data_IF_585156005849
#
_entry.id   IF_585156005849
#
_cell.length_a   1.000
_cell.length_b   1.000
_cell.length_c   1.000
_cell.angle_alpha   90.00
_cell.angle_beta   90.00
_cell.angle_gamma   90.00
#
_symmetry.space_group_name_H-M   'P 1'
#
loop_
_entity.id
_entity.type
_entity.pdbx_description
1 polymer ?
#
# COMPACT_ATOMS: atom_id res chain seq x y z
N UNK A 1 27.97 -22.88 19.31
CA UNK A 1 28.38 -22.65 17.81
C UNK A 1 28.00 -20.91 17.59
N UNK A 2 28.13 -20.02 17.92
CA UNK A 2 28.23 -18.72 17.72
C UNK A 2 27.78 -17.60 16.53
N UNK A 3 26.59 -17.93 16.73
CA UNK A 3 26.06 -17.20 15.69
C UNK A 3 26.94 -15.54 15.31
N UNK A 4 27.90 -15.32 14.06
CA UNK A 4 28.60 -14.59 13.57
C UNK A 4 27.04 -13.58 13.18
N UNK A 5 27.32 -12.25 14.05
CA UNK A 5 26.16 -11.32 13.53
C UNK A 5 26.71 -10.76 12.41
N UNK A 6 26.94 -10.73 12.04
CA UNK A 6 27.26 -10.23 10.19
C UNK A 6 27.02 -8.73 10.04
N UNK A 7 28.44 -7.95 10.15
CA UNK A 7 27.93 -6.87 10.03
C UNK A 7 27.11 -6.39 8.75
N UNK A 8 26.19 -5.01 9.26
CA UNK A 8 25.18 -4.27 8.52
C UNK A 8 25.60 -3.97 7.47
N UNK A 9 25.53 -4.02 6.27
CA UNK A 9 26.01 -3.54 4.91
C UNK A 9 24.91 -3.18 4.31
N UNK A 10 24.81 -1.98 4.36
CA UNK A 10 23.81 -1.06 3.47
C UNK A 10 23.64 -1.84 2.05
N UNK A 11 21.99 -2.41 1.57
CA UNK A 11 22.03 -3.21 0.10
C UNK A 11 22.58 -2.22 -0.78
N UNK A 12 22.91 -1.03 -0.71
CA UNK A 12 23.19 0.06 -1.69
C UNK A 12 24.52 0.00 -2.11
N UNK A 13 25.22 -0.45 -1.26
CA UNK A 13 26.67 -0.49 -1.37
C UNK A 13 27.46 -1.08 -2.71
N UNK A 14 26.45 -1.88 -4.13
CA UNK A 14 27.04 -2.47 -4.80
C UNK A 14 26.44 -1.49 -6.12
N UNK A 15 25.48 -0.77 -5.92
CA UNK A 15 24.69 0.07 -7.27
C UNK A 15 25.87 1.11 -8.00
N UNK A 16 27.01 1.18 -6.89
CA UNK A 16 28.18 2.21 -7.48
C UNK A 16 28.55 2.25 -9.67
N UNK A 17 28.24 0.96 -10.14
CA UNK A 17 29.06 0.33 -11.18
C UNK A 17 28.15 0.48 -12.50
N UNK A 18 26.85 1.19 -12.80
CA UNK A 18 26.39 1.34 -13.83
C UNK A 18 26.05 2.93 -14.12
N UNK A 19 26.64 3.15 -14.97
CA UNK A 19 26.19 4.46 -15.22
C UNK A 19 25.60 5.49 -16.03
N UNK A 20 24.31 5.51 -14.84
CA UNK A 20 23.19 6.38 -14.62
C UNK A 20 23.06 6.88 -13.50
N UNK A 21 23.32 7.69 -12.77
CA UNK A 21 23.37 7.27 -11.09
C UNK A 21 24.17 8.87 -10.41
N UNK A 22 24.24 10.02 -11.21
CA UNK A 22 24.81 11.11 -10.39
C UNK A 22 23.81 11.75 -9.26
N UNK A 23 22.35 11.72 -9.61
CA UNK A 23 21.49 12.21 -8.88
C UNK A 23 20.89 11.59 -7.99
N UNK A 24 20.72 9.59 -8.30
CA UNK A 24 20.35 9.34 -6.94
C UNK A 24 21.64 8.71 -5.66
N UNK A 25 22.90 8.86 -6.58
CA UNK A 25 23.84 9.15 -5.78
C UNK A 25 24.58 9.86 -4.49
N UNK A 26 23.59 11.50 -4.35
CA UNK A 26 23.65 12.09 -3.48
C UNK A 26 22.04 11.99 -2.42
N UNK A 27 21.14 12.08 -3.52
CA UNK A 27 20.15 11.54 -2.34
C UNK A 27 20.25 9.79 -1.82
N UNK A 28 21.15 8.98 -2.48
CA UNK A 28 20.63 8.10 -0.82
C UNK A 28 21.81 8.40 0.05
N UNK A 29 23.14 9.05 -0.57
CA UNK A 29 24.13 9.30 0.86
C UNK A 29 23.55 10.03 1.59
N UNK A 30 22.22 11.32 1.25
CA UNK A 30 21.49 11.97 2.37
C UNK A 30 20.66 11.20 3.16
N UNK A 31 19.91 10.33 2.82
CA UNK A 31 19.15 9.28 3.30
C UNK A 31 19.94 8.68 4.63
N UNK A 32 21.10 8.00 4.29
CA UNK A 32 21.88 7.52 4.80
C UNK A 32 22.68 8.51 6.01
N UNK A 33 22.37 9.98 5.76
CA UNK A 33 22.96 10.67 6.88
C UNK A 33 21.96 11.02 7.94
N UNK A 34 21.04 10.59 7.26
CA UNK A 34 19.56 10.94 8.53
C UNK A 34 19.84 10.87 9.45
N UNK A 35 19.58 11.37 10.79
CA UNK A 35 19.60 10.67 12.55
C UNK A 35 18.29 9.61 12.49
N UNK A 36 18.83 9.27 13.40
CA UNK A 36 17.52 8.14 14.05
C UNK A 36 16.26 8.24 13.80
N UNK A 37 15.55 8.20 13.53
CA UNK A 37 13.85 8.51 13.72
C UNK A 37 13.29 8.19 12.71
N UNK A 38 12.10 8.71 12.48
CA UNK A 38 11.26 9.41 11.46
C UNK A 38 11.49 10.93 11.00
N UNK A 39 11.27 10.61 9.72
CA UNK A 39 11.65 11.87 8.80
C UNK A 39 10.32 12.36 7.71
N UNK A 40 9.83 12.95 7.46
CA UNK A 40 8.32 13.29 6.53
C UNK A 40 9.02 14.32 5.75
N UNK A 41 8.37 14.09 4.70
CA UNK A 41 8.23 15.25 2.91
C UNK A 41 7.43 14.91 2.84
N UNK A 42 6.94 16.09 1.83
CA UNK A 42 5.73 15.73 1.13
C UNK A 42 5.82 17.17 -0.39
N UNK A 43 4.93 16.45 -1.45
CA UNK A 43 4.67 17.84 -2.22
C UNK A 43 3.26 18.21 -2.15
N UNK A 44 3.07 19.23 -2.65
CA UNK A 44 2.02 20.11 -2.86
C UNK A 44 1.40 19.65 -4.15
N UNK A 45 2.39 19.39 -4.86
CA UNK A 45 1.90 19.37 -6.39
C UNK A 45 1.29 18.05 -6.98
N UNK A 46 2.28 16.60 -5.97
CA UNK A 46 1.26 15.47 -6.23
C UNK A 46 0.57 15.16 -5.56
N UNK A 47 0.58 15.65 -4.12
CA UNK A 47 0.19 15.32 -2.77
C UNK A 47 0.86 13.91 -2.10
N UNK A 48 1.82 13.43 -3.08
CA UNK A 48 2.86 12.52 -2.63
C UNK A 48 3.25 13.10 -0.77
N UNK A 49 3.40 12.15 -0.17
CA UNK A 49 4.32 12.45 1.01
C UNK A 49 5.28 11.17 0.86
N UNK A 50 6.34 11.28 2.02
CA UNK A 50 7.35 9.83 1.95
C UNK A 50 7.09 10.32 3.69
N UNK A 51 7.85 9.00 4.45
CA UNK A 51 8.00 8.65 5.89
C UNK A 51 9.46 8.05 5.47
N UNK A 52 10.62 8.45 6.06
CA UNK A 52 12.21 7.84 5.78
C UNK A 52 12.42 7.43 7.44
N UNK A 53 12.59 6.36 7.64
CA UNK A 53 12.38 5.74 8.94
C UNK A 53 14.21 5.26 8.76
N UNK A 54 14.80 5.71 9.64
CA UNK A 54 16.16 5.38 10.32
C UNK A 54 16.37 4.74 11.64
N UNK A 55 16.98 3.59 11.65
CA UNK A 55 17.50 3.58 13.09
C UNK A 55 16.21 3.22 13.80
N UNK A 56 14.96 2.33 13.24
CA UNK A 56 13.93 2.41 13.89
C UNK A 56 13.84 1.05 15.11
N UNK A 57 13.46 1.82 16.59
CA UNK A 57 13.42 0.98 17.47
C UNK A 57 12.11 0.48 18.16
N UNK A 58 11.29 1.08 17.77
CA UNK A 58 9.76 0.95 17.44
C UNK A 58 9.46 -0.01 17.23
N UNK A 59 8.82 -1.09 17.42
CA UNK A 59 8.67 -2.20 17.35
C UNK A 59 6.84 -2.71 16.78
N UNK A 60 6.43 -1.73 16.94
CA UNK A 60 4.59 -2.12 16.74
C UNK A 60 4.26 -0.64 16.51
N UNK A 61 3.74 -0.21 15.03
CA UNK A 61 3.06 0.89 14.96
C UNK A 61 1.10 -0.17 14.18
N UNK A 62 0.25 -0.14 14.94
CA UNK A 62 -1.12 0.03 14.27
C UNK A 62 -0.44 1.44 13.13
N UNK A 63 -0.52 1.02 11.84
CA UNK A 63 -0.99 2.04 10.92
C UNK A 63 -2.10 2.08 10.81
N UNK A 64 -2.07 3.31 10.94
CA UNK A 64 -3.77 3.83 10.51
C UNK A 64 -3.98 3.56 9.10
N UNK A 65 -5.29 3.37 8.92
CA UNK A 65 -5.01 3.07 7.33
C UNK A 65 -5.10 4.34 6.48
N UNK A 66 -4.05 4.36 5.74
CA UNK A 66 -3.97 6.49 4.66
C UNK A 66 -5.22 5.74 3.33
N UNK A 67 -5.93 6.88 3.45
CA UNK A 67 -6.24 6.78 2.26
C UNK A 67 -5.98 6.49 1.49
N UNK A 68 -4.25 6.95 1.10
CA UNK A 68 -3.81 6.71 -0.01
C UNK A 68 -2.95 5.21 -0.31
N UNK A 69 -2.94 4.90 -1.56
CA UNK A 69 -1.40 4.16 -1.49
C UNK A 69 -0.26 3.95 -0.75
N UNK A 70 0.87 3.13 -0.90
CA UNK A 70 1.53 3.40 0.13
C UNK A 70 2.64 1.96 -0.74
N UNK A 71 3.79 3.00 -1.29
CA UNK A 71 4.83 1.83 -1.56
C UNK A 71 6.29 2.25 -0.70
N UNK A 72 6.63 1.03 -0.08
CA UNK A 72 7.99 0.62 0.67
C UNK A 72 9.19 0.08 0.07
N UNK A 73 10.07 1.08 0.60
CA UNK A 73 11.50 0.03 0.37
C UNK A 73 11.81 -0.24 1.33
N UNK A 74 12.66 -1.28 1.89
CA UNK A 74 13.12 -1.55 2.89
C UNK A 74 14.50 -1.80 2.20
N UNK A 75 15.86 -0.96 2.89
CA UNK A 75 17.37 -1.28 2.89
C UNK A 75 18.28 -1.29 4.06
N UNK A 76 17.88 -1.48 5.01
CA UNK A 76 18.19 -1.51 6.11
C UNK A 76 18.51 -2.81 6.71
N UNK A 77 19.57 -2.80 7.45
CA UNK A 77 19.64 -4.30 8.08
C UNK A 77 18.58 -5.14 8.73
N UNK A 78 17.49 -4.54 8.63
CA UNK A 78 16.10 -4.90 9.56
C UNK A 78 15.04 -4.97 8.11
N UNK A 79 14.00 -5.53 8.66
CA UNK A 79 13.01 -5.83 7.86
C UNK A 79 11.81 -5.24 8.34
N UNK A 80 10.64 -5.48 8.05
CA UNK A 80 9.52 -5.08 8.31
C UNK A 80 8.72 -6.13 8.19
N UNK A 81 7.49 -7.33 8.96
CA UNK A 81 6.17 -7.90 8.67
C UNK A 81 5.18 -7.48 8.62
N UNK A 82 4.29 -7.71 8.10
CA UNK A 82 3.06 -7.14 7.90
C UNK A 82 2.22 -8.17 7.77
N UNK A 83 0.99 -8.26 8.78
CA UNK A 83 -0.27 -9.04 8.81
C UNK A 83 -1.50 -8.57 8.35
N UNK A 84 -2.40 -8.81 7.52
CA UNK A 84 -3.72 -8.44 6.64
C UNK A 84 -4.31 -9.74 7.47
N UNK A 85 -5.57 -9.65 7.06
CA UNK A 85 -6.94 -10.68 7.19
C UNK A 85 -7.02 -11.89 6.33
N UNK A 86 -6.02 -11.81 5.45
CA UNK A 86 -5.52 -13.37 4.75
C UNK A 86 -4.51 -13.89 4.95
N UNK A 87 -3.45 -13.42 6.08
CA UNK A 87 -2.23 -14.02 6.24
C UNK A 87 -0.82 -12.76 6.54
N UNK A 88 0.21 -13.00 6.11
CA UNK A 88 1.41 -12.01 6.14
C UNK A 88 2.41 -12.35 5.50
N UNK A 89 3.77 -11.29 5.23
CA UNK A 89 4.59 -11.98 4.67
C UNK A 89 6.19 -10.65 5.62
N UNK A 90 7.08 -11.45 5.52
CA UNK A 90 8.19 -10.49 5.83
C UNK A 90 8.77 -9.96 4.82
N UNK A 91 8.98 -8.65 4.86
CA UNK A 91 10.09 -7.67 3.65
C UNK A 91 11.46 -7.70 4.07
N UNK A 92 12.03 -8.16 3.11
CA UNK A 92 13.47 -8.34 3.26
C UNK A 92 14.28 -6.92 2.93
N UNK A 93 15.52 -7.03 3.62
CA UNK A 93 16.14 -5.37 2.83
C UNK A 93 16.42 -5.71 1.26
N UNK A 94 16.20 -4.91 0.31
CA UNK A 94 16.55 -4.53 -1.11
C UNK A 94 14.90 -5.37 -1.41
N UNK A 95 14.03 -5.40 -0.79
CA UNK A 95 12.42 -5.48 -1.25
C UNK A 95 11.38 -4.48 -0.39
N UNK A 96 10.58 -4.37 -2.19
CA UNK A 96 9.47 -3.12 -2.15
C UNK A 96 8.05 -4.29 -1.96
N UNK A 97 7.70 -3.50 -0.91
CA UNK A 97 5.99 -3.70 -0.51
C UNK A 97 5.44 -2.29 -1.08
N UNK A 98 3.90 -2.99 -2.30
CA UNK A 98 3.08 -2.41 -2.56
C UNK A 98 1.80 -2.12 -1.07
N UNK A 99 1.03 -1.32 -0.66
CA UNK A 99 -0.20 -1.76 -0.02
C UNK A 99 -1.50 -0.67 -0.51
N UNK A 100 -2.61 -1.03 -0.92
CA UNK A 100 -3.57 0.12 -1.65
C UNK A 100 -4.41 0.66 -0.44
N UNK A 101 -4.71 1.66 -0.66
CA UNK A 101 -5.64 2.87 -0.29
C UNK A 101 -6.65 2.15 0.61
N UNK A 102 -6.67 2.48 1.59
CA UNK A 102 -7.68 1.84 2.47
C UNK A 102 -8.35 -0.09 2.74
N UNK A 103 -6.44 -0.41 2.85
CA UNK A 103 -6.13 -1.81 2.75
C UNK A 103 -5.81 -1.61 4.44
N UNK A 104 -6.54 -2.38 5.18
CA UNK A 104 -6.14 -2.46 6.83
C UNK A 104 -4.74 -3.76 6.93
N UNK A 105 -3.75 -2.98 7.47
CA UNK A 105 -2.46 -4.33 7.60
C UNK A 105 -1.71 -3.48 8.79
N UNK A 106 -1.38 -4.63 10.02
CA UNK A 106 -0.34 -4.42 11.12
C UNK A 106 0.93 -4.35 10.60
N UNK A 107 1.77 -3.47 10.62
CA UNK A 107 3.44 -3.57 10.64
C UNK A 107 4.37 -3.86 11.65
N UNK A 108 5.09 -4.36 11.43
CA UNK A 108 5.44 -4.74 13.01
C UNK A 108 7.51 -4.56 12.41
N UNK A 109 8.41 -3.73 12.67
CA UNK A 109 9.54 -3.45 12.15
C UNK A 109 10.58 -3.72 13.08
N UNK A 110 11.47 -4.66 12.15
CA UNK A 110 12.57 -5.47 13.36
C UNK A 110 13.30 -4.10 13.75
N UNK A 111 13.98 -4.08 15.24
CA UNK A 111 15.09 -3.15 15.54
C UNK A 111 16.20 -3.31 15.16
N UNK A 112 15.99 -1.69 14.18
CA UNK A 112 17.37 -1.05 13.54
C UNK A 112 17.40 -1.13 12.08
N UNK A 113 15.45 -1.56 11.92
CA UNK A 113 14.97 -1.33 10.43
C UNK A 113 15.25 0.15 9.85
N UNK A 114 15.50 0.25 8.40
CA UNK A 114 15.61 1.22 7.89
C UNK A 114 14.96 0.87 6.54
N UNK A 115 13.96 2.08 6.41
CA UNK A 115 13.08 2.01 4.86
C UNK A 115 12.66 3.29 4.74
N UNK A 116 11.95 3.59 3.55
CA UNK A 116 11.22 5.06 3.07
C UNK A 116 9.82 3.86 2.82
N UNK A 117 8.79 4.98 2.83
CA UNK A 117 7.19 4.53 2.40
C UNK A 117 7.03 6.18 2.10
N UNK A 118 6.34 5.69 0.39
CA UNK A 118 6.15 6.80 -0.23
C UNK A 118 4.34 6.82 0.00
N UNK A 119 3.65 7.24 0.36
CA UNK A 119 2.33 7.57 -0.04
C UNK A 119 1.75 8.43 -0.84
N UNK A 120 1.42 7.43 -1.96
CA UNK A 120 0.50 8.00 -2.78
C UNK A 120 -1.10 8.13 -3.17
N UNK A 121 -1.27 9.50 -3.42
CA UNK A 121 -2.79 9.44 -3.12
C UNK A 121 -3.17 8.81 -4.45
N UNK A 122 -4.82 8.41 -4.38
CA UNK A 122 -5.77 8.10 -4.87
C UNK A 122 -6.06 8.49 -6.41
N UNK A 123 -5.85 9.79 -6.36
CA UNK A 123 -5.98 10.25 -7.51
C UNK A 123 -4.65 9.83 -8.39
N UNK A 124 -3.50 10.08 -7.79
CA UNK A 124 -2.50 9.01 -8.75
C UNK A 124 -2.70 8.12 -9.67
N UNK A 125 -3.09 7.35 -8.78
CA UNK A 125 -3.31 5.82 -8.88
C UNK A 125 -4.49 5.66 -9.83
N UNK A 126 -4.95 6.57 -9.99
CA UNK A 126 -6.37 6.27 -10.86
C UNK A 126 -6.27 6.05 -12.40
N UNK A 127 -4.73 7.27 -11.99
CA UNK A 127 -4.40 7.16 -13.56
C UNK A 127 -3.67 5.47 -14.37
N UNK A 128 -3.51 4.84 -13.66
CA UNK A 128 -2.76 4.02 -13.48
C UNK A 128 -3.51 2.33 -13.46
N UNK A 129 -3.48 1.68 -14.40
CA UNK A 129 -4.83 0.33 -14.06
C UNK A 129 -3.90 -0.18 -13.38
N UNK A 130 -4.02 -0.59 -12.01
CA UNK A 130 -2.78 -1.66 -11.12
C UNK A 130 -4.42 -2.34 -10.68
N UNK A 131 -3.87 -3.54 -11.70
CA UNK A 131 -4.15 -4.98 -11.18
C UNK A 131 -4.18 -5.68 -10.16
N UNK A 132 -3.41 -5.08 -8.98
CA UNK A 132 -2.77 -5.74 -7.58
C UNK A 132 -3.88 -6.84 -6.89
N UNK A 133 -3.76 -7.77 -7.41
CA UNK A 133 -4.38 -8.99 -6.35
C UNK A 133 -3.58 -10.13 -6.01
N UNK A 134 -3.50 -10.28 -4.94
CA UNK A 134 -3.68 -10.45 -3.72
C UNK A 134 -3.19 -10.55 -2.47
N UNK A 135 -3.36 -9.02 -1.66
CA UNK A 135 -3.82 -8.30 -0.57
C UNK A 135 -3.97 -7.57 -0.04
N UNK A 136 -3.62 -6.34 -0.86
CA UNK A 136 -3.52 -5.13 -0.65
C UNK A 136 -1.39 -5.10 0.19
N UNK A 137 -1.17 -6.26 -0.61
CA UNK A 137 0.50 -5.92 0.18
C UNK A 137 1.29 -6.93 -0.55
N UNK A 138 2.47 -6.74 -1.22
CA UNK A 138 3.62 -7.92 -1.93
C UNK A 138 4.67 -7.29 -1.81
N UNK A 139 5.34 -8.36 -1.39
CA UNK A 139 6.90 -7.96 -1.37
C UNK A 139 7.79 -8.71 -2.36
N UNK A 140 8.27 -7.64 -3.27
CA UNK A 140 9.07 -8.16 -4.40
C UNK A 140 10.62 -7.26 -4.44
N UNK A 141 11.63 -8.10 -4.87
CA UNK A 141 12.69 -7.49 -5.24
C UNK A 141 12.53 -6.64 -6.05
N UNK A 142 12.75 -5.12 -5.74
CA UNK A 142 12.96 -4.13 -6.64
C UNK A 142 14.09 -3.99 -7.58
N UNK A 143 13.90 -4.04 -9.28
CA UNK A 143 15.24 -3.28 -10.14
C UNK A 143 15.64 -2.58 -9.41
N UNK A 144 17.25 -2.49 -9.66
CA UNK A 144 18.20 -1.53 -9.50
C UNK A 144 17.54 -0.12 -9.85
N UNK A 145 17.21 -0.09 -10.58
CA UNK A 145 16.85 1.54 -11.38
C UNK A 145 15.52 2.11 -10.78
N UNK A 146 14.45 0.68 -10.09
CA UNK A 146 13.20 1.28 -9.67
C UNK A 146 13.70 1.94 -8.20
N UNK A 147 14.86 1.15 -7.77
CA UNK A 147 15.05 1.60 -6.32
C UNK A 147 15.61 2.78 -6.58
N UNK A 148 16.52 3.10 -6.94
CA UNK A 148 17.08 4.53 -7.36
C UNK A 148 16.12 5.78 -7.73
N UNK A 149 15.27 5.39 -8.41
CA UNK A 149 13.82 6.31 -8.60
C UNK A 149 13.09 6.09 -7.53
N UNK A 150 12.72 4.98 -6.41
CA UNK A 150 12.38 5.61 -5.31
C UNK A 150 13.23 6.06 -4.06
N UNK A 151 14.33 6.24 -4.10
CA UNK A 151 15.34 6.83 -3.14
C UNK A 151 15.51 8.32 -3.80
N UNK A 152 15.52 8.39 -4.98
CA UNK A 152 15.36 10.06 -5.51
C UNK A 152 14.21 10.95 -5.52
N UNK A 153 13.27 10.02 -5.24
CA UNK A 153 12.06 10.38 -4.91
C UNK A 153 11.74 11.12 -3.57
N UNK A 154 12.23 9.82 -3.01
CA UNK A 154 11.74 10.33 -1.65
C UNK A 154 12.41 11.54 -0.93
N UNK A 155 13.80 11.60 -1.73
CA UNK A 155 14.82 13.21 -1.43
C UNK A 155 14.18 14.13 -2.33
N UNK A 156 13.43 14.31 -3.67
CA UNK A 156 13.00 15.60 -3.74
C UNK A 156 11.44 15.65 -2.69
N UNK A 157 10.98 14.90 -1.74
CA UNK A 157 9.68 14.84 -1.33
C UNK A 157 10.24 15.33 0.40
N UNK A 158 11.41 15.17 0.44
CA UNK A 158 11.89 15.04 2.03
C UNK A 158 12.66 16.83 2.10
N UNK A 159 13.24 17.63 0.31
CA UNK A 159 13.68 18.44 0.11
C UNK A 159 12.54 19.36 0.14
N UNK A 160 11.31 19.24 -0.45
CA UNK A 160 10.08 19.81 -0.48
C UNK A 160 10.78 20.35 -2.02
N UNK A 161 11.29 19.87 -2.63
CA UNK A 161 11.67 20.56 -4.06
C UNK A 161 11.19 19.74 -5.35
N UNK A 162 10.22 18.64 -5.03
CA UNK A 162 9.42 17.93 -5.70
C UNK A 162 8.57 18.62 -6.37
N UNK A 163 8.56 18.97 -7.75
CA UNK A 163 7.86 19.81 -8.71
C UNK A 163 7.65 18.86 -9.69
N UNK A 164 5.91 19.02 -10.48
CA UNK A 164 5.29 18.28 -11.21
C UNK A 164 5.62 17.54 -12.12
N UNK A 165 6.57 18.77 -12.72
CA UNK A 165 7.63 18.08 -14.38
C UNK A 165 8.38 16.98 -13.92
N UNK A 166 9.04 16.89 -12.87
CA UNK A 166 9.56 15.89 -12.18
C UNK A 166 9.18 14.67 -11.78
N UNK A 167 8.44 15.06 -10.85
CA UNK A 167 7.33 13.50 -10.67
C UNK A 167 6.52 12.81 -11.25
N UNK A 168 5.64 13.96 -12.09
CA UNK A 168 4.51 12.87 -12.95
C UNK A 168 5.87 11.63 -13.94
N UNK A 169 6.69 11.95 -14.44
CA UNK A 169 7.81 10.80 -15.34
C UNK A 169 7.70 9.74 -14.15
N UNK A 170 8.51 9.78 -12.77
CA UNK A 170 8.68 9.04 -11.98
C UNK A 170 7.61 8.52 -11.73
N UNK A 171 6.33 9.21 -11.23
CA UNK A 171 5.40 8.28 -10.79
C UNK A 171 4.48 7.40 -11.75
N UNK A 172 4.71 7.67 -13.01
CA UNK A 172 4.08 6.71 -13.93
C UNK A 172 4.99 5.45 -14.43
N UNK A 173 5.97 5.63 -14.23
CA UNK A 173 7.21 4.46 -14.17
C UNK A 173 7.32 3.44 -13.01
N UNK A 174 6.94 3.92 -11.99
CA UNK A 174 6.56 3.93 -11.08
C UNK A 174 5.58 2.62 -10.75
N UNK A 175 4.66 3.28 -10.45
CA UNK A 175 3.20 2.85 -10.84
C UNK A 175 2.65 1.72 -11.94
N UNK A 176 3.75 1.79 -13.38
CA UNK A 176 3.68 1.06 -14.59
C UNK A 176 3.94 -0.34 -13.75
N UNK A 177 5.89 -0.21 -13.28
CA UNK A 177 6.23 -1.26 -12.46
C UNK A 177 5.36 -1.88 -11.50
N UNK A 178 4.99 -1.32 -10.81
CA UNK A 178 3.95 -1.82 -10.19
C UNK A 178 2.87 -2.60 -10.63
N UNK A 179 2.27 -1.58 -11.75
CA UNK A 179 1.08 -2.72 -12.43
C UNK A 179 1.72 -4.36 -13.00
N UNK A 180 3.04 -4.00 -13.35
CA UNK A 180 3.58 -5.66 -13.99
C UNK A 180 3.60 -5.99 -12.94
N UNK A 181 4.38 -6.24 -12.12
CA UNK A 181 4.90 -6.79 -11.15
C UNK A 181 3.96 -7.26 -10.11
N UNK A 182 2.83 -7.03 -9.96
CA UNK A 182 1.70 -7.39 -9.75
C UNK A 182 0.75 -8.03 -9.86
N UNK A 183 0.96 -7.65 -11.32
CA UNK A 183 0.45 -8.93 -12.47
C UNK A 183 0.26 -10.40 -11.81
N UNK A 184 -0.29 -11.12 -11.92
CA UNK A 184 -0.04 -12.97 -11.56
C UNK A 184 0.74 -13.43 -12.29
N UNK A 185 1.89 -13.71 -11.63
CA UNK A 185 2.93 -14.69 -12.39
C UNK A 185 2.45 -16.05 -12.50
N UNK A 186 2.52 -16.25 -13.40
CA UNK A 186 1.65 -18.06 -14.17
C UNK A 186 1.48 -17.93 -15.25
N UNK A 187 1.75 -19.46 -16.09
CA UNK A 187 0.55 -19.79 -17.31
C UNK A 187 -1.12 -19.73 -16.53
N UNK A 188 -1.07 -18.56 -17.40
CA UNK A 188 -2.60 -18.18 -16.92
C UNK A 188 -3.57 -18.76 -17.49
N UNK A 189 -3.63 -20.08 -16.22
CA UNK A 189 -5.04 -21.35 -16.64
C UNK A 189 -6.24 -20.38 -16.57
N UNK A 190 -7.15 -20.83 -17.28
CA UNK A 190 -8.70 -20.24 -17.70
C UNK A 190 -9.10 -20.70 -15.98
N UNK A 191 -8.98 -21.41 -15.11
CA UNK A 191 -8.97 -21.32 -13.68
C UNK A 191 -8.52 -19.99 -13.28
N UNK A 192 -7.26 -19.42 -13.36
CA UNK A 192 -6.75 -18.17 -12.76
C UNK A 192 -7.48 -16.89 -13.64
N UNK A 193 -7.53 -16.80 -14.63
CA UNK A 193 -8.07 -15.36 -15.01
C UNK A 193 -9.99 -15.60 -14.26
N UNK A 194 -10.22 -16.52 -14.24
CA UNK A 194 -11.71 -16.46 -13.45
C UNK A 194 -11.78 -16.05 -12.20
N UNK A 195 -10.84 -16.10 -11.48
CA UNK A 195 -10.66 -16.15 -10.31
C UNK A 195 -9.83 -14.10 -9.98
N UNK A 196 -9.31 -13.63 -11.19
CA UNK A 196 -9.03 -12.48 -11.12
C UNK A 196 -10.45 -11.71 -11.56
N UNK A 197 -10.88 -11.78 -12.81
CA UNK A 197 -12.45 -11.27 -13.15
C UNK A 197 -13.25 -11.18 -11.91
N UNK A 198 -13.26 -12.32 -11.12
CA UNK A 198 -14.22 -12.37 -10.13
C UNK A 198 -13.76 -11.21 -8.97
N UNK A 199 -12.12 -11.37 -9.00
CA UNK A 199 -12.03 -10.15 -7.47
C UNK A 199 -11.96 -8.68 -8.29
N UNK A 200 -12.03 -8.69 -9.58
CA UNK A 200 -12.38 -7.61 -10.93
C UNK A 200 -13.89 -6.85 -10.09
N UNK A 201 -14.97 -7.81 -10.91
CA UNK A 201 -16.02 -7.68 -10.41
C UNK A 201 -16.48 -7.02 -8.98
N UNK A 202 -15.65 -7.77 -8.15
CA UNK A 202 -16.11 -7.43 -6.64
C UNK A 202 -15.56 -6.01 -5.82
N UNK A 203 -14.76 -5.83 -6.64
CA UNK A 203 -13.62 -4.07 -6.83
C UNK A 203 -14.46 -2.90 -6.88
N UNK A 204 -15.26 -3.45 -8.54
CA UNK A 204 -15.88 -2.47 -8.95
C UNK A 204 -17.33 -2.13 -8.65
N UNK A 205 -17.70 -3.36 -7.55
CA UNK A 205 -19.22 -3.21 -7.26
C UNK A 205 -19.73 -2.15 -6.19
N UNK A 206 -20.16 -1.35 -6.72
CA UNK A 206 -20.61 -0.09 -5.62
C UNK A 206 -22.03 -0.89 -5.00
N UNK A 207 -21.99 -0.84 -3.68
CA UNK A 207 -23.35 -1.51 -2.77
C UNK A 207 -23.10 -3.10 -2.64
N UNK A 208 -24.56 -3.20 -2.35
CA UNK A 208 -24.78 -4.56 -2.04
C UNK A 208 -25.37 -5.05 -3.54
N UNK A 209 -24.98 -5.16 -4.52
CA UNK A 209 -25.58 -5.03 -6.01
C UNK A 209 -25.44 -6.41 -6.23
N UNK A 210 -24.20 -7.60 -5.99
CA UNK A 210 -24.02 -8.43 -6.31
C UNK A 210 -23.68 -9.65 -5.28
N UNK A 211 -23.82 -10.71 -5.40
CA UNK A 211 -23.54 -11.76 -4.14
C UNK A 211 -22.47 -12.66 -4.90
N UNK A 212 -21.92 -13.69 -3.97
CA UNK A 212 -20.59 -14.01 -4.37
C UNK A 212 -20.86 -15.61 -5.02
N UNK A 213 -22.46 -15.44 -5.13
CA UNK A 213 -22.96 -16.46 -6.57
C UNK A 213 -23.23 -16.06 -7.34
N UNK A 214 -23.48 -15.19 -7.75
CA UNK A 214 -23.71 -14.20 -8.91
C UNK A 214 -22.13 -13.99 -9.85
N UNK A 215 -21.07 -13.80 -8.69
CA UNK A 215 -20.01 -13.55 -9.32
C UNK A 215 -19.24 -14.81 -9.74
N UNK A 216 -19.56 -15.74 -9.04
CA UNK A 216 -19.49 -17.18 -9.75
C UNK A 216 -19.48 -18.00 -10.75
N UNK A 217 -20.88 -17.64 -11.03
CA UNK A 217 -21.41 -17.59 -12.00
C UNK A 217 -21.43 -17.33 -13.31
N UNK A 218 -20.62 -15.65 -12.85
CA UNK A 218 -20.39 -15.09 -14.19
C UNK A 218 -18.96 -15.60 -14.72
N UNK A 219 -18.30 -16.14 -13.48
CA UNK A 219 -16.79 -16.34 -14.45
C UNK A 219 -16.60 -17.78 -14.82
N UNK A 220 -18.27 -18.74 -14.52
CA UNK A 220 -17.96 -19.90 -15.02
C UNK A 220 -17.69 -21.00 -13.86
N UNK A 221 -17.40 -20.41 -12.61
CA UNK A 221 -17.16 -21.13 -11.81
C UNK A 221 -18.45 -21.43 -10.41
N UNK A 222 -18.89 -22.63 -9.91
CA UNK A 222 -19.07 -23.02 -8.70
C UNK A 222 -18.57 -21.98 -7.67
N UNK A 223 -20.15 -21.27 -6.66
CA UNK A 223 -19.51 -20.98 -5.51
C UNK A 223 -18.09 -21.30 -4.56
N UNK A 224 -18.76 -23.08 -4.34
CA UNK A 224 -17.67 -23.94 -3.23
C UNK A 224 -15.92 -23.40 -4.27
N UNK A 225 -16.05 -23.64 -5.60
CA UNK A 225 -14.97 -23.24 -6.63
C UNK A 225 -14.25 -22.02 -6.39
N UNK A 226 -15.28 -21.36 -6.84
CA UNK A 226 -14.35 -19.87 -6.62
C UNK A 226 -13.96 -19.81 -4.78
N UNK A 227 -14.55 -19.69 -4.08
CA UNK A 227 -14.42 -19.96 -2.63
C UNK A 227 -13.25 -20.48 -2.36
N UNK A 228 -12.92 -21.81 -3.09
CA UNK A 228 -11.45 -22.57 -2.48
C UNK A 228 -10.32 -21.72 -3.57
N UNK A 229 -10.40 -21.51 -4.92
CA UNK A 229 -9.23 -20.92 -5.87
C UNK A 229 -9.30 -19.86 -5.58
N UNK A 230 -10.18 -19.03 -4.80
CA UNK A 230 -10.08 -17.29 -4.23
C UNK A 230 -9.04 -17.34 -3.16
N UNK A 231 -9.89 -18.22 -2.69
CA UNK A 231 -8.45 -18.38 -1.04
C UNK A 231 -7.28 -19.00 -1.58
N UNK A 232 -6.87 -19.58 -2.25
CA UNK A 232 -5.24 -20.22 -2.72
C UNK A 232 -4.85 -19.11 -3.33
N UNK A 233 -5.54 -18.30 -4.00
CA UNK A 233 -4.64 -17.38 -4.54
C UNK A 233 -4.63 -15.80 -3.74
N UNK A 234 -5.88 -15.86 -3.19
CA UNK A 234 -6.08 -14.28 -2.08
C UNK A 234 -5.65 -14.51 -1.24
N UNK A 235 -5.82 -15.56 -0.24
CA UNK A 235 -5.73 -15.93 1.00
C UNK A 235 -6.54 -15.84 1.94
N UNK A 236 -7.58 -14.58 1.07
CA UNK A 236 -9.12 -14.77 1.70
C UNK A 236 -10.26 -15.51 1.19
N UNK A 237 -11.42 -15.57 1.33
CA UNK A 237 -12.39 -15.78 1.23
C UNK A 237 -13.11 -14.75 -0.01
N UNK A 238 -13.92 -15.01 -0.71
CA UNK A 238 -14.54 -13.93 -1.78
C UNK A 238 -15.45 -12.85 -1.21
N UNK A 239 -16.01 -13.25 0.01
CA UNK A 239 -16.84 -12.69 0.87
C UNK A 239 -15.51 -11.42 1.98
N UNK A 240 -14.95 -11.96 2.60
CA UNK A 240 -13.57 -11.35 3.39
C UNK A 240 -13.37 -10.32 2.09
N UNK A 241 -12.97 -10.37 0.76
CA UNK A 241 -12.11 -9.60 -0.02
C UNK A 241 -13.63 -8.47 -0.03
N UNK A 242 -14.57 -9.02 -0.33
CA UNK A 242 -15.57 -7.66 -0.32
C UNK A 242 -15.98 -7.00 0.38
N UNK A 243 -15.82 -7.57 1.93
CA UNK A 243 -15.53 -6.87 2.78
C UNK A 243 -14.68 -5.58 3.00
N UNK A 244 -13.49 -5.93 2.73
CA UNK A 244 -12.54 -5.32 2.53
C UNK A 244 -12.32 -4.13 1.80
N UNK A 245 -12.95 -4.75 0.41
CA UNK A 245 -13.13 -3.71 -0.64
C UNK A 245 -14.20 -1.96 -0.14
N UNK A 246 -15.08 -2.71 0.36
CA UNK A 246 -16.58 -2.03 0.91
C UNK A 246 -15.71 -0.71 2.09
N UNK A 247 -14.35 -1.50 2.67
CA UNK A 247 -14.27 -0.70 3.82
C UNK A 247 -13.38 0.19 3.53
N UNK A 248 -12.31 0.20 2.22
CA UNK A 248 -11.79 1.18 1.61
C UNK A 248 -12.02 1.70 0.82
N UNK A 249 -13.13 1.65 0.18
CA UNK A 249 -14.54 2.37 -0.29
C UNK A 249 -15.13 3.59 0.57
N UNK A 250 -15.21 2.71 2.08
CA UNK A 250 -15.77 3.92 2.76
C UNK A 250 -14.73 4.69 3.67
N UNK A 251 -13.28 3.81 3.86
CA UNK A 251 -12.05 5.16 4.14
C UNK A 251 -11.90 5.90 3.04
N UNK A 252 -11.92 5.85 1.84
CA UNK A 252 -11.88 6.98 1.12
C UNK A 252 -13.14 7.84 0.73
N UNK A 253 -14.24 7.45 1.08
CA UNK A 253 -15.02 8.69 0.85
C UNK A 253 -15.13 9.88 2.23
N UNK A 254 -14.46 8.85 3.50
CA UNK A 254 -14.77 9.11 4.71
C UNK A 254 -13.24 10.27 4.39
N UNK A 255 -12.12 10.50 4.09
CA UNK A 255 -10.99 10.84 3.53
C UNK A 255 -11.16 12.30 2.84
N UNK A 256 -12.51 11.93 2.00
CA UNK A 256 -12.68 13.32 0.92
C UNK A 256 -13.50 14.11 1.93
N UNK A 257 -13.95 13.80 3.30
CA UNK A 257 -14.79 14.51 4.21
C UNK A 257 -16.28 14.45 3.69
N UNK A 258 -16.71 13.24 3.41
CA UNK A 258 -18.27 12.66 3.55
C UNK A 258 -18.44 12.32 4.81
N UNK A 259 -19.90 12.43 4.94
CA UNK A 259 -20.46 12.32 5.88
C UNK A 259 -20.57 10.30 6.16
N UNK A 260 -19.84 9.77 7.41
CA UNK A 260 -20.47 8.56 7.64
C UNK A 260 -21.68 7.67 6.82
N UNK A 261 -22.73 8.40 7.16
CA UNK A 261 -24.02 7.63 6.70
C UNK A 261 -23.77 7.49 4.77
N UNK A 262 -23.73 8.61 4.25
CA UNK A 262 -22.84 8.68 2.32
C UNK A 262 -21.86 7.52 2.58
N UNK A 263 -20.47 7.81 3.28
CA UNK A 263 -19.55 6.60 3.11
C UNK A 263 -20.57 4.76 3.00
N UNK A 264 -20.94 4.79 4.52
CA UNK A 264 -21.71 3.51 4.30
C UNK A 264 -22.32 3.34 3.02
N UNK A 265 -23.07 3.86 2.65
CA UNK A 265 -24.18 3.93 1.48
C UNK A 265 -23.33 3.89 0.15
N UNK A 266 -22.18 4.72 -0.31
CA UNK A 266 -21.37 4.36 -1.22
C UNK A 266 -21.01 3.46 -1.02
N UNK A 267 -20.43 2.70 0.32
CA UNK A 267 -19.29 1.52 0.27
C UNK A 267 -20.14 0.09 -0.05
N UNK A 268 -21.53 0.49 -0.17
CA UNK A 268 -22.26 -0.65 -0.05
C UNK A 268 -22.96 -1.13 1.61
N UNK A 269 -22.48 -0.50 2.29
CA UNK A 269 -23.06 -1.01 4.00
C UNK A 269 -24.84 -1.00 4.15
N UNK A 270 -25.43 -2.33 4.48
CA UNK A 270 -27.15 -1.73 4.88
C UNK A 270 -27.25 -0.56 5.49
N UNK A 271 -26.48 -0.22 6.26
CA UNK A 271 -26.54 1.36 7.51
C UNK A 271 -25.66 1.44 7.85
N UNK A 272 -25.50 2.50 8.72
CA UNK A 272 -24.03 3.18 9.48
C UNK A 272 -23.89 2.07 10.91
N UNK A 273 -24.43 1.32 11.21
CA UNK A 273 -24.45 0.37 12.61
C UNK A 273 -23.42 -0.26 12.00
N UNK A 274 -23.62 -1.17 10.37
CA UNK A 274 -22.85 -1.82 10.43
C UNK A 274 -21.59 -1.89 9.90
N UNK A 275 -21.74 -0.38 8.89
CA UNK A 275 -20.00 -0.05 8.48
C UNK A 275 -19.41 -0.04 9.97
N UNK A 276 -20.31 0.75 11.12
CA UNK A 276 -19.37 0.77 12.75
C UNK A 276 -18.57 -0.24 13.13
N UNK A 277 -19.66 -1.65 12.81
CA UNK A 277 -18.85 -3.03 13.60
C UNK A 277 -18.08 -3.19 12.54
N UNK A 278 -18.03 -3.36 11.59
CA UNK A 278 -16.89 -3.67 10.60
C UNK A 278 -16.11 -3.25 10.92
N UNK A 279 -15.86 -1.51 11.07
CA UNK A 279 -14.83 -0.62 10.72
C UNK A 279 -14.14 -0.69 12.24
N UNK A 280 -15.05 -0.91 13.21
CA UNK A 280 -13.92 -1.00 14.36
C UNK A 280 -13.40 -2.22 14.88
N UNK A 281 -14.35 -3.46 13.90
CA UNK A 281 -13.56 -4.61 13.80
C UNK A 281 -12.32 -4.46 13.50
N UNK A 282 -12.28 -3.80 11.63
CA UNK A 282 -11.07 -3.86 11.32
C UNK A 282 -9.88 -3.44 11.78
N UNK A 283 -10.45 -2.07 11.96
CA UNK A 283 -9.22 -0.85 12.36
C UNK A 283 -9.27 -0.78 14.15
N UNK A 284 -10.11 -1.28 15.09
CA UNK A 284 -10.13 -0.79 16.24
C UNK A 284 -10.47 0.60 16.63
N UNK A 285 -11.07 1.44 15.86
CA UNK A 285 -11.55 2.72 16.02
C UNK A 285 -12.84 2.74 15.37
N UNK A 286 -13.98 3.90 15.41
CA UNK A 286 -15.08 4.10 14.93
C UNK A 286 -14.95 5.06 13.51
N UNK A 287 -15.45 4.99 12.36
CA UNK A 287 -15.93 5.63 11.19
C UNK A 287 -15.43 7.09 11.08
N UNK A 288 -16.07 7.54 12.58
CA UNK A 288 -16.30 8.69 12.86
C UNK A 288 -14.89 9.04 13.51
N UNK A 289 -14.43 8.57 14.44
CA UNK A 289 -12.78 8.88 14.99
C UNK A 289 -11.98 8.88 14.11
N UNK A 290 -11.85 7.78 12.94
CA UNK A 290 -10.90 7.64 12.10
C UNK A 290 -11.46 8.82 11.25
N UNK A 291 -12.61 9.70 10.82
CA UNK A 291 -12.53 10.67 9.63
C UNK A 291 -11.95 11.93 10.46
N UNK A 292 -12.27 11.31 11.65
CA UNK A 292 -11.42 12.95 12.66
C UNK A 292 -9.96 13.39 12.37
N UNK A 293 -8.97 11.78 12.49
CA UNK A 293 -8.12 12.12 12.57
C UNK A 293 -7.37 12.09 10.82
N UNK A 294 -7.97 11.71 10.28
CA UNK A 294 -7.54 12.15 8.87
C UNK A 294 -8.47 13.51 7.67
N UNK A 295 -9.21 13.87 7.99
CA UNK A 295 -9.35 14.90 7.68
C UNK A 295 -8.44 16.13 7.18
N UNK A 296 -8.27 16.51 6.39
CA UNK A 296 -6.99 17.35 5.51
C UNK A 296 -7.56 18.74 6.68
N UNK A 297 -6.29 19.07 7.43
CA UNK A 297 -6.55 20.04 8.01
C UNK A 297 -6.67 21.43 7.22
N UNK A 298 -8.10 21.54 5.97
CA UNK A 298 -8.05 22.70 5.54
C UNK A 298 -9.12 23.92 6.62
N UNK A 299 -7.89 25.07 6.80
CA UNK A 299 -8.95 26.18 6.73
C UNK A 299 -8.83 26.17 8.67
N UNK A 300 -8.40 27.13 9.38
CA UNK A 300 -8.51 27.72 10.61
C UNK A 300 -8.87 28.77 9.59
N UNK A 301 -10.65 28.90 9.77
CA UNK A 301 -11.15 30.59 9.68
C UNK A 301 -10.96 31.62 10.43
N UNK A 302 -9.02 32.08 10.10
CA UNK A 302 -9.01 33.08 11.06
C UNK A 302 -10.16 34.36 10.74
N UNK A 303 -11.09 34.57 11.73
CA UNK A 303 -11.77 35.67 12.21
C UNK A 303 -10.80 36.28 12.46
#
# INVERSE_FOLDING_TARGET
MGLDVGQGQCYFRGVEDQQSTQHSSNALERLLQLPSGRHYGASADSGCWVMVGRNLVDVTSWSTVPPDASLTLAWGAGGCSIEFAGGGFEMRPGECMWIDGGFAHRGENTPGSDFLTIFIPARQIAAAPLYITPIGAASLNAPPDISGMLVGFAGLLLDGAAKRLVEAPLLDAVLDWVGTCFQPQGDVDATHDAVLRAATMLRESQGDAISIASVADSVGLRPSELSHRFKAYHRVTPETYRKQVRLAHATRSLAEGSPVVKAAHEAGFADTAHLSRTFRQQYGVSPSDWARRFRPTGHRRTE
#
